data_IF_896792948130
#
_entry.id   IF_896792948130
#
_cell.length_a   1.000
_cell.length_b   1.000
_cell.length_c   1.000
_cell.angle_alpha   90.00
_cell.angle_beta   90.00
_cell.angle_gamma   90.00
#
_symmetry.space_group_name_H-M   'P 1'
#
loop_
_entity.id
_entity.type
_entity.pdbx_description
1 polymer ?
#
# COMPACT_ATOMS: atom_id res chain seq x y z
N UNK A 1 -26.82 -2.60 -6.28
CA UNK A 1 -27.18 -3.61 -7.12
C UNK A 1 -27.58 -4.60 -5.92
N UNK A 2 -28.84 -5.51 -6.25
CA UNK A 2 -29.32 -6.41 -5.27
C UNK A 2 -28.72 -7.81 -4.80
N UNK A 3 -27.77 -7.58 -5.62
CA UNK A 3 -26.72 -9.31 -4.75
C UNK A 3 -27.96 -10.52 -5.24
N UNK A 4 -28.76 -10.22 -6.82
CA UNK A 4 -29.34 -11.39 -7.00
C UNK A 4 -29.02 -11.86 -8.43
N UNK A 5 -28.60 -12.79 -9.16
CA UNK A 5 -28.51 -13.78 -9.79
C UNK A 5 -29.60 -13.76 -11.12
N UNK A 6 -29.55 -12.71 -12.40
CA UNK A 6 -30.63 -12.65 -13.15
C UNK A 6 -30.27 -13.22 -14.27
N UNK A 7 -31.87 -13.83 -15.17
CA UNK A 7 -31.78 -14.61 -16.80
C UNK A 7 -32.15 -13.45 -17.82
N UNK A 8 -31.84 -13.67 -19.44
CA UNK A 8 -32.44 -13.26 -19.87
C UNK A 8 -32.65 -14.04 -20.65
N UNK A 9 -33.93 -14.91 -21.25
CA UNK A 9 -34.35 -16.03 -21.68
C UNK A 9 -34.89 -15.84 -22.83
N UNK A 10 -34.24 -16.38 -24.04
CA UNK A 10 -35.13 -15.84 -25.21
C UNK A 10 -36.44 -16.67 -25.55
N UNK A 11 -37.41 -16.13 -25.83
CA UNK A 11 -38.44 -17.05 -26.20
C UNK A 11 -38.95 -16.94 -27.64
N UNK A 12 -38.42 -15.84 -27.80
CA UNK A 12 -38.91 -15.88 -30.00
C UNK A 12 -37.53 -15.46 -30.44
N UNK A 13 -36.70 -15.27 -31.59
CA UNK A 13 -35.82 -14.70 -32.35
C UNK A 13 -36.04 -13.28 -31.81
N UNK A 14 -36.96 -12.43 -31.90
CA UNK A 14 -36.88 -11.35 -31.29
C UNK A 14 -37.96 -10.70 -29.75
N UNK A 15 -38.04 -11.98 -28.89
CA UNK A 15 -38.94 -11.42 -28.00
C UNK A 15 -38.09 -12.38 -26.60
N UNK A 16 -37.59 -11.49 -25.51
CA UNK A 16 -37.03 -12.26 -24.01
C UNK A 16 -38.13 -11.74 -23.02
N UNK A 17 -37.61 -12.67 -22.32
CA UNK A 17 -37.91 -12.39 -20.58
C UNK A 17 -37.09 -12.43 -19.43
N UNK A 18 -37.39 -11.85 -18.59
CA UNK A 18 -36.32 -11.66 -17.81
C UNK A 18 -36.75 -12.14 -16.50
N UNK A 19 -36.15 -12.78 -15.70
CA UNK A 19 -36.57 -13.99 -14.25
C UNK A 19 -34.89 -13.45 -13.61
N UNK A 20 -35.54 -13.33 -12.46
CA UNK A 20 -34.66 -13.01 -11.13
C UNK A 20 -34.03 -14.77 -11.02
N UNK A 21 -33.42 -15.40 -11.07
CA UNK A 21 -33.14 -17.04 -10.62
C UNK A 21 -32.91 -16.99 -9.65
N UNK A 22 -32.06 -16.30 -8.62
CA UNK A 22 -32.26 -15.80 -6.90
C UNK A 22 -33.67 -16.38 -6.56
N UNK A 23 -34.91 -15.61 -6.81
CA UNK A 23 -36.18 -16.04 -6.50
C UNK A 23 -37.10 -16.35 -7.15
N UNK A 24 -36.51 -16.87 -8.34
CA UNK A 24 -37.59 -17.11 -9.03
C UNK A 24 -38.57 -16.24 -10.12
N UNK A 25 -38.50 -15.47 -9.50
CA UNK A 25 -40.06 -14.18 -9.49
C UNK A 25 -39.71 -13.86 -11.47
N UNK A 26 -40.56 -14.12 -12.25
CA UNK A 26 -40.43 -12.95 -13.19
C UNK A 26 -40.64 -11.45 -13.49
N UNK A 27 -39.53 -10.86 -13.91
CA UNK A 27 -39.26 -9.33 -13.65
C UNK A 27 -39.98 -8.83 -15.02
N UNK A 28 -39.75 -9.18 -16.21
CA UNK A 28 -40.51 -9.09 -16.98
C UNK A 28 -40.89 -9.77 -18.22
N UNK A 29 -41.70 -9.92 -19.37
CA UNK A 29 -41.83 -10.71 -20.20
C UNK A 29 -42.29 -10.40 -21.64
N UNK A 30 -41.80 -10.79 -22.49
CA UNK A 30 -42.60 -10.33 -24.03
C UNK A 30 -41.81 -9.19 -24.27
N UNK A 31 -40.60 -8.68 -23.66
CA UNK A 31 -39.89 -7.54 -24.28
C UNK A 31 -39.06 -7.59 -25.64
N UNK A 32 -39.48 -6.50 -26.56
CA UNK A 32 -38.81 -6.82 -27.85
C UNK A 32 -37.43 -6.70 -27.69
N UNK A 33 -37.12 -7.83 -28.40
CA UNK A 33 -34.96 -7.99 -28.84
C UNK A 33 -34.91 -6.92 -29.98
N UNK A 34 -33.60 -6.66 -30.29
CA UNK A 34 -33.44 -5.67 -31.33
C UNK A 34 -31.53 -6.11 -31.15
N UNK A 35 -31.23 -6.38 -32.20
CA UNK A 35 -29.47 -6.37 -31.43
C UNK A 35 -28.74 -5.37 -31.09
N UNK A 36 -27.85 -5.08 -30.78
CA UNK A 36 -27.04 -4.07 -30.43
C UNK A 36 -27.60 -3.07 -29.31
N UNK A 37 -29.16 -3.09 -29.15
CA UNK A 37 -29.58 -2.52 -27.97
C UNK A 37 -29.60 -3.07 -27.04
N UNK A 38 -29.20 -2.15 -25.80
CA UNK A 38 -29.29 -2.57 -24.37
C UNK A 38 -30.44 -2.85 -23.85
N UNK A 39 -30.14 -4.00 -23.27
CA UNK A 39 -30.97 -4.31 -22.33
C UNK A 39 -30.77 -4.43 -20.76
N UNK A 40 -32.16 -3.21 -20.59
CA UNK A 40 -32.05 -2.83 -19.14
C UNK A 40 -33.03 -3.42 -18.29
N UNK A 41 -32.45 -3.94 -16.70
CA UNK A 41 -33.98 -4.10 -15.68
C UNK A 41 -32.76 -4.21 -14.44
N UNK A 42 -33.70 -4.29 -13.36
CA UNK A 42 -33.24 -3.91 -11.68
C UNK A 42 -31.80 -3.76 -11.57
N UNK A 43 -31.76 -2.03 -12.68
CA UNK A 43 -30.36 -1.30 -12.74
C UNK A 43 -28.93 -1.68 -12.94
N UNK A 44 -29.17 -3.01 -14.03
CA UNK A 44 -28.33 -3.45 -15.34
C UNK A 44 -28.40 -3.23 -16.57
N UNK A 45 -27.54 -3.12 -16.95
CA UNK A 45 -27.33 -3.12 -18.59
C UNK A 45 -26.37 -3.44 -19.39
N UNK A 46 -26.82 -3.93 -20.19
CA UNK A 46 -25.84 -4.70 -21.35
C UNK A 46 -26.65 -4.94 -22.46
N UNK A 47 -25.15 -5.36 -23.62
CA UNK A 47 -25.74 -5.67 -24.80
C UNK A 47 -25.58 -6.25 -25.63
N UNK A 48 -26.53 -7.29 -26.14
CA UNK A 48 -26.85 -8.08 -26.75
C UNK A 48 -26.72 -8.33 -28.21
N UNK A 49 -26.00 -9.16 -28.57
CA UNK A 49 -25.24 -9.11 -29.96
C UNK A 49 -25.58 -10.12 -30.81
N UNK A 50 -26.36 -10.12 -32.04
CA UNK A 50 -26.58 -10.99 -33.05
C UNK A 50 -28.12 -12.09 -33.20
N UNK A 51 -28.51 -13.18 -33.05
CA UNK A 51 -29.84 -13.55 -33.74
C UNK A 51 -29.68 -14.60 -32.23
N UNK A 52 -30.21 -15.06 -31.60
CA UNK A 52 -30.38 -15.16 -30.15
C UNK A 52 -31.78 -16.16 -31.11
N UNK A 53 -31.40 -17.29 -30.44
CA UNK A 53 -32.20 -18.74 -30.87
C UNK A 53 -33.47 -18.90 -29.75
N UNK A 54 -34.63 -19.41 -29.89
CA UNK A 54 -35.25 -20.19 -29.17
C UNK A 54 -34.83 -21.14 -27.78
N UNK A 55 -34.63 -20.25 -26.60
CA UNK A 55 -34.05 -21.37 -25.27
C UNK A 55 -32.64 -20.64 -25.25
N UNK A 56 -32.48 -19.45 -25.64
CA UNK A 56 -30.68 -18.96 -25.54
C UNK A 56 -31.22 -17.82 -24.28
N UNK A 57 -30.07 -18.40 -23.76
CA UNK A 57 -29.59 -17.81 -22.08
C UNK A 57 -28.83 -16.97 -21.70
N UNK A 58 -28.89 -15.55 -21.08
CA UNK A 58 -28.09 -14.68 -20.59
C UNK A 58 -27.86 -14.58 -19.59
N UNK A 59 -27.01 -14.99 -18.20
CA UNK A 59 -27.38 -14.83 -16.97
C UNK A 59 -26.25 -13.31 -16.88
N UNK A 60 -26.51 -12.55 -15.64
CA UNK A 60 -26.40 -12.10 -15.36
C UNK A 60 -25.96 -12.42 -13.81
N UNK A 61 -25.03 -12.61 -13.24
CA UNK A 61 -24.19 -12.84 -11.57
C UNK A 61 -23.71 -11.64 -10.91
N UNK A 62 -23.51 -12.04 -9.76
CA UNK A 62 -23.15 -11.27 -8.84
C UNK A 62 -21.35 -11.79 -9.21
N UNK A 63 -20.44 -10.40 -9.21
CA UNK A 63 -19.13 -11.17 -9.10
C UNK A 63 -18.26 -12.13 -8.38
N UNK A 64 -17.95 -12.49 -7.91
CA UNK A 64 -17.04 -13.24 -7.02
C UNK A 64 -15.75 -13.25 -6.97
N UNK A 65 -15.20 -13.43 -5.81
CA UNK A 65 -13.77 -13.53 -5.99
C UNK A 65 -13.13 -14.67 -6.63
N UNK A 66 -11.95 -14.42 -7.76
CA UNK A 66 -11.62 -15.41 -8.06
C UNK A 66 -9.73 -15.06 -9.08
N UNK A 67 -9.49 -16.45 -8.54
CA UNK A 67 -7.82 -15.67 -9.32
C UNK A 67 -7.43 -15.58 -10.31
N UNK A 68 -6.89 -14.46 -10.46
CA UNK A 68 -6.06 -14.12 -12.12
C UNK A 68 -5.80 -15.27 -12.83
N UNK A 69 -5.09 -16.30 -12.41
CA UNK A 69 -4.64 -17.55 -13.04
C UNK A 69 -6.11 -18.58 -13.36
N UNK A 70 -6.80 -18.60 -12.64
CA UNK A 70 -8.07 -19.06 -13.00
C UNK A 70 -9.00 -17.95 -14.12
N UNK A 71 -8.47 -17.09 -14.34
CA UNK A 71 -9.56 -16.26 -15.65
C UNK A 71 -8.60 -16.23 -16.64
N UNK A 72 -7.58 -16.56 -16.69
CA UNK A 72 -6.07 -17.13 -17.95
C UNK A 72 -6.09 -18.71 -18.31
N UNK A 73 -6.78 -19.45 -16.92
CA UNK A 73 -6.90 -21.08 -17.57
C UNK A 73 -8.02 -21.15 -18.00
N UNK A 74 -9.42 -20.07 -17.71
CA UNK A 74 -10.34 -19.93 -18.48
C UNK A 74 -10.48 -19.52 -19.35
N UNK A 75 -9.60 -18.54 -20.00
CA UNK A 75 -9.96 -18.03 -21.26
C UNK A 75 -9.26 -18.92 -22.37
N UNK A 76 -8.30 -19.64 -21.80
CA UNK A 76 -7.37 -20.74 -22.67
C UNK A 76 -8.02 -21.63 -22.89
N UNK A 77 -8.91 -22.26 -21.96
CA UNK A 77 -10.11 -23.54 -22.45
C UNK A 77 -10.95 -22.49 -23.24
N UNK A 78 -11.31 -21.57 -23.14
CA UNK A 78 -12.39 -20.74 -23.91
C UNK A 78 -11.63 -21.01 -25.78
N UNK A 79 -10.34 -20.51 -25.93
CA UNK A 79 -9.47 -20.36 -26.83
C UNK A 79 -9.31 -21.62 -27.71
N UNK A 80 -8.97 -23.02 -26.72
CA UNK A 80 -8.86 -23.98 -27.25
C UNK A 80 -10.11 -24.96 -27.83
N UNK A 81 -10.89 -24.42 -27.82
CA UNK A 81 -12.40 -24.68 -28.33
C UNK A 81 -13.68 -23.72 -28.94
N UNK A 82 -12.64 -23.31 -30.39
CA UNK A 82 -13.21 -22.55 -31.70
C UNK A 82 -14.49 -23.43 -32.03
N UNK A 83 -15.21 -22.45 -31.99
CA UNK A 83 -16.63 -22.39 -32.73
C UNK A 83 -17.67 -22.37 -31.92
N UNK A 84 -17.52 -22.68 -30.52
CA UNK A 84 -18.44 -22.63 -29.61
C UNK A 84 -19.36 -21.47 -29.64
N UNK A 85 -20.87 -21.62 -29.49
CA UNK A 85 -21.55 -20.12 -29.47
C UNK A 85 -21.05 -19.56 -27.79
N UNK A 86 -20.84 -18.07 -27.76
CA UNK A 86 -20.91 -17.63 -26.47
C UNK A 86 -19.04 -17.50 -26.46
N UNK A 87 -18.35 -17.37 -27.28
CA UNK A 87 -16.66 -17.11 -27.52
C UNK A 87 -16.25 -15.65 -26.68
N UNK A 88 -17.53 -14.68 -27.87
CA UNK A 88 -16.93 -13.51 -27.60
C UNK A 88 -17.12 -12.90 -25.93
N UNK A 89 -18.56 -13.42 -25.60
CA UNK A 89 -18.44 -13.01 -24.35
C UNK A 89 -17.71 -13.67 -23.42
N UNK A 90 -17.11 -15.14 -23.72
CA UNK A 90 -16.37 -15.71 -22.82
C UNK A 90 -14.78 -14.21 -22.46
N UNK A 91 -14.40 -14.40 -24.02
CA UNK A 91 -13.13 -13.20 -23.91
C UNK A 91 -13.78 -11.95 -23.25
N UNK A 92 -15.04 -11.37 -23.42
CA UNK A 92 -15.21 -10.04 -22.71
C UNK A 92 -15.41 -10.30 -21.13
N UNK A 93 -15.36 -11.32 -20.71
CA UNK A 93 -15.47 -11.67 -19.60
C UNK A 93 -14.21 -11.95 -19.11
N UNK A 94 -12.96 -12.73 -19.70
CA UNK A 94 -11.96 -12.96 -19.39
C UNK A 94 -11.12 -11.39 -19.00
N UNK A 95 -11.19 -10.74 -20.41
CA UNK A 95 -10.44 -9.75 -20.59
C UNK A 95 -11.16 -8.78 -18.93
N UNK A 96 -12.43 -8.58 -18.83
CA UNK A 96 -12.50 -7.82 -17.41
C UNK A 96 -11.91 -8.51 -15.91
N UNK A 97 -12.07 -9.82 -16.05
CA UNK A 97 -11.11 -10.17 -14.96
C UNK A 97 -10.00 -9.98 -14.77
N UNK A 98 -9.32 -9.88 -16.00
CA UNK A 98 -8.41 -10.01 -15.90
C UNK A 98 -7.32 -8.15 -15.47
N UNK A 99 -8.21 -7.43 -16.10
CA UNK A 99 -8.19 -6.17 -15.93
C UNK A 99 -8.34 -5.80 -14.31
N UNK A 100 -9.50 -6.19 -13.48
CA UNK A 100 -9.27 -6.17 -12.00
C UNK A 100 -8.33 -6.88 -11.49
N UNK A 101 -8.07 -7.90 -12.23
CA UNK A 101 -6.71 -8.61 -11.68
C UNK A 101 -5.25 -7.59 -11.73
N UNK A 102 -5.20 -6.88 -12.97
CA UNK A 102 -3.96 -5.66 -12.99
C UNK A 102 -4.42 -4.38 -11.73
N UNK A 103 -5.85 -4.19 -11.85
CA UNK A 103 -6.06 -3.36 -10.66
C UNK A 103 -5.38 -3.02 -9.64
N UNK A 104 -6.26 -4.93 -8.81
CA UNK A 104 -5.46 -5.00 -7.44
C UNK A 104 -3.90 -5.17 -7.33
N UNK A 105 -3.20 -5.76 -8.26
CA UNK A 105 -1.54 -5.34 -8.72
C UNK A 105 -1.14 -4.27 -8.77
N UNK A 106 -1.59 -3.33 -9.18
CA UNK A 106 -1.28 -1.69 -8.87
C UNK A 106 -1.86 -1.34 -7.79
N UNK A 107 -2.55 -1.12 -7.00
CA UNK A 107 -3.44 -1.18 -5.56
C UNK A 107 -2.02 -1.04 -5.34
N UNK A 108 -1.68 -2.54 -5.06
CA UNK A 108 -0.73 -3.24 -4.21
C UNK A 108 0.84 -2.90 -4.23
N UNK A 109 1.23 -2.42 -5.59
CA UNK A 109 2.33 -1.42 -6.09
C UNK A 109 2.35 -0.25 -5.54
N UNK A 110 1.24 0.45 -5.42
CA UNK A 110 1.26 1.83 -5.06
C UNK A 110 1.23 1.92 -3.50
N UNK A 111 0.46 0.42 -2.56
CA UNK A 111 0.57 1.11 -1.48
C UNK A 111 2.11 0.47 -0.91
N UNK A 112 2.64 -0.59 -1.62
CA UNK A 112 4.54 -0.60 -1.57
C UNK A 112 4.90 0.50 -1.29
N UNK A 113 5.05 1.14 -2.38
CA UNK A 113 5.68 3.10 -3.16
C UNK A 113 5.47 3.31 -2.00
N UNK A 114 4.16 3.64 -1.38
CA UNK A 114 3.71 4.24 -0.33
C UNK A 114 4.64 4.12 1.17
N UNK A 115 4.80 3.00 1.80
CA UNK A 115 6.13 2.32 2.27
C UNK A 115 7.30 2.61 1.95
N UNK A 116 7.98 2.17 0.80
CA UNK A 116 9.29 3.08 0.94
C UNK A 116 9.04 4.29 0.61
N UNK A 117 8.87 4.95 0.56
CA UNK A 117 8.78 6.77 1.11
C UNK A 117 8.58 7.05 2.35
N UNK A 118 7.74 6.18 3.80
CA UNK A 118 7.69 6.10 4.81
C UNK A 118 8.96 5.79 5.17
N UNK A 119 9.76 4.93 4.84
CA UNK A 119 11.08 4.29 4.97
C UNK A 119 12.18 5.21 4.64
N UNK A 120 12.03 6.04 3.69
CA UNK A 120 12.80 6.98 3.29
C UNK A 120 12.80 8.71 4.13
N UNK A 121 12.07 8.41 4.43
CA UNK A 121 11.21 9.66 6.00
C UNK A 121 12.25 9.34 7.27
N UNK A 122 11.77 7.61 7.37
CA UNK A 122 12.39 7.47 8.77
C UNK A 122 14.12 7.28 8.60
N UNK A 123 14.55 6.80 7.96
CA UNK A 123 15.92 7.15 7.49
C UNK A 123 16.56 8.43 7.97
N UNK A 124 15.68 9.54 7.08
CA UNK A 124 15.98 11.16 6.77
C UNK A 124 15.82 11.44 8.58
N UNK A 125 14.57 10.98 9.01
CA UNK A 125 14.89 11.52 10.77
C UNK A 125 15.98 10.44 11.77
N UNK A 126 16.52 9.30 11.24
CA UNK A 126 17.31 8.92 12.08
C UNK A 126 18.34 9.03 11.76
N UNK A 127 18.86 9.48 10.71
CA UNK A 127 20.29 10.25 10.21
C UNK A 127 20.30 12.05 10.95
N UNK A 128 19.40 12.37 11.25
CA UNK A 128 19.12 13.70 12.09
C UNK A 128 19.18 13.31 13.24
N UNK A 129 18.61 12.16 13.71
CA UNK A 129 18.90 12.03 15.27
C UNK A 129 20.05 11.84 15.95
N UNK A 130 20.71 11.10 14.69
CA UNK A 130 22.41 10.35 15.23
C UNK A 130 23.19 11.83 15.30
N UNK A 131 22.71 12.96 14.43
CA UNK A 131 23.74 13.87 14.51
C UNK A 131 23.48 14.89 15.61
N UNK A 132 22.03 14.98 15.99
CA UNK A 132 21.71 15.48 17.58
C UNK A 132 22.06 15.11 18.36
N UNK A 133 22.25 13.79 18.88
CA UNK A 133 22.88 12.92 19.76
C UNK A 133 24.38 12.92 19.98
N UNK A 134 24.74 12.98 18.88
CA UNK A 134 26.49 13.13 18.45
C UNK A 134 27.15 14.51 19.35
N UNK A 135 26.14 15.74 18.57
CA UNK A 135 26.02 16.59 19.39
C UNK A 135 26.15 17.27 20.93
N UNK A 136 24.97 16.78 20.99
CA UNK A 136 24.46 16.59 22.84
C UNK A 136 25.77 15.83 23.21
N UNK A 137 26.13 14.70 22.84
CA UNK A 137 27.54 14.07 23.51
C UNK A 137 28.43 14.81 23.59
N UNK A 138 28.83 15.09 22.64
CA UNK A 138 30.38 16.05 22.63
C UNK A 138 30.14 17.22 23.64
N UNK A 139 28.72 18.22 23.15
CA UNK A 139 28.68 19.09 24.56
C UNK A 139 28.88 18.42 25.88
N UNK A 140 28.13 17.29 26.32
CA UNK A 140 28.48 16.96 27.95
C UNK A 140 30.10 16.44 27.85
N UNK A 141 30.44 16.25 27.08
CA UNK A 141 32.02 15.50 27.02
C UNK A 141 33.21 17.13 27.32
N UNK A 142 33.33 17.81 26.17
CA UNK A 142 33.93 18.88 25.82
C UNK A 142 33.55 19.79 27.55
N UNK A 143 32.45 20.05 27.83
CA UNK A 143 32.68 20.99 28.96
C UNK A 143 32.93 20.27 30.19
N UNK A 144 33.07 18.36 30.48
CA UNK A 144 33.60 18.27 31.84
C UNK A 144 35.52 18.33 31.50
N UNK A 145 36.16 18.02 30.51
CA UNK A 145 37.46 18.18 29.77
C UNK A 145 37.96 19.50 30.77
N UNK A 146 37.23 20.69 29.56
CA UNK A 146 37.63 21.99 29.66
C UNK A 146 37.79 21.94 31.45
N UNK A 147 36.27 21.87 32.66
CA UNK A 147 36.71 21.83 33.52
C UNK A 147 37.68 21.24 34.80
N UNK A 148 37.89 19.91 34.17
CA UNK A 148 38.92 19.51 34.87
C UNK A 148 40.38 19.85 34.73
N UNK A 149 40.42 20.22 33.55
CA UNK A 149 41.96 21.12 33.14
C UNK A 149 41.90 21.94 33.95
N UNK A 150 40.91 23.23 33.67
CA UNK A 150 40.71 24.72 34.53
C UNK A 150 41.43 24.32 35.91
N UNK A 151 40.50 23.23 36.47
CA UNK A 151 40.63 22.46 38.30
C UNK A 151 42.00 22.27 38.67
N UNK A 152 42.30 21.58 37.68
CA UNK A 152 44.01 20.57 37.28
C UNK A 152 44.75 22.12 37.67
N UNK A 153 44.69 23.05 36.27
CA UNK A 153 45.23 24.05 36.45
C UNK A 153 45.43 24.93 37.40
N UNK A 154 44.12 25.03 38.27
CA UNK A 154 44.44 26.11 39.81
C UNK A 154 45.08 24.99 40.55
N UNK A 155 44.86 23.57 41.15
CA UNK A 155 44.99 23.41 42.05
C UNK A 155 47.02 23.38 41.88
N UNK A 156 47.67 22.70 40.31
CA UNK A 156 48.61 23.25 40.04
C UNK A 156 49.29 24.58 40.68
N UNK A 157 48.35 25.57 40.19
CA UNK A 157 49.22 27.01 40.79
C UNK A 157 48.73 27.43 42.26
N UNK A 158 47.94 26.69 42.74
CA UNK A 158 47.82 26.93 44.58
C UNK A 158 49.04 26.13 44.85
N UNK A 159 49.45 24.51 44.34
CA UNK A 159 50.86 23.91 44.47
C UNK A 159 51.81 24.82 44.48
N UNK A 160 52.28 25.45 43.48
CA UNK A 160 53.83 26.13 43.37
C UNK A 160 53.62 27.60 43.75
N UNK A 161 52.73 27.87 44.32
CA UNK A 161 52.40 29.22 45.29
C UNK A 161 52.50 29.00 46.25
N UNK A 162 52.35 27.50 47.33
CA UNK A 162 52.49 27.18 48.11
C UNK A 162 53.98 26.44 48.43
N UNK A 163 54.12 25.86 47.54
CA UNK A 163 55.92 25.60 47.64
C UNK A 163 56.83 26.72 47.96
N UNK A 164 56.68 27.97 46.62
CA UNK A 164 57.27 29.41 47.05
C UNK A 164 57.01 30.14 48.05
N UNK A 165 56.00 29.90 48.39
CA UNK A 165 55.69 30.31 49.96
C UNK A 165 56.21 30.25 51.34
N UNK A 166 56.21 28.45 51.20
CA UNK A 166 56.97 27.68 52.13
C UNK A 166 58.97 27.86 52.02
N UNK A 167 59.37 27.91 50.66
CA UNK A 167 60.49 28.54 50.54
C UNK A 167 61.07 29.74 50.92
N UNK A 168 60.45 30.48 50.83
CA UNK A 168 60.28 31.57 51.41
C UNK A 168 60.51 31.91 52.76
N UNK A 169 59.29 31.30 53.79
CA UNK A 169 59.21 31.12 55.11
C UNK A 169 60.52 30.26 55.70
N UNK A 170 60.77 29.58 54.96
CA UNK A 170 61.87 28.39 55.57
C UNK A 170 63.61 29.27 55.68
N UNK A 171 63.61 30.16 53.89
CA UNK A 171 64.49 30.71 53.68
C UNK A 171 64.51 32.11 54.80
N UNK A 172 63.61 32.67 55.56
CA UNK A 172 63.46 33.47 56.22
C UNK A 172 63.51 33.44 57.68
N UNK A 173 63.25 31.62 58.06
CA UNK A 173 63.60 31.13 58.98
C UNK A 173 65.39 30.87 59.88
N UNK A 174 65.68 30.52 58.46
CA UNK A 174 67.53 30.16 58.75
C UNK A 174 68.24 31.35 58.54
N UNK A 175 68.18 32.24 57.61
CA UNK A 175 68.60 34.05 57.89
C UNK A 175 68.66 34.26 59.49
N UNK A 176 67.13 34.16 60.05
CA UNK A 176 66.64 34.57 61.39
C UNK A 176 67.69 33.75 62.39
N UNK A 177 67.95 32.28 62.16
CA UNK A 177 68.95 31.56 63.20
C UNK A 177 70.41 31.86 62.91
N UNK A 178 71.09 32.66 62.26
CA UNK A 178 72.60 32.80 62.02
C UNK A 178 73.00 34.14 62.35
N UNK A 179 71.82 34.74 62.92
CA UNK A 179 72.44 36.43 63.52
C UNK A 179 72.12 36.00 65.42
#
# INVERSE_FOLDING_TARGET
>A
LTGDSYSVNFTGAATYNVVDTTTGATLSSGNAYTSGQSVTFAGLSFDINGSPAVGDTFTAKPSNNQSIFKALTDLITQLQTPGTAGLSAGLAVANGNIDQGLDNVLTVRASVGSRLKELDSLDSAGADRNVQYSQTLSQLQDLDYTKAITDLTQQQTILTAAQQSFAKIAGLSLFNYLN
#
